data_IF_347056196717
#
_entry.id   IF_347056196717
#
_cell.length_a   1.000
_cell.length_b   1.000
_cell.length_c   1.000
_cell.angle_alpha   90.00
_cell.angle_beta   90.00
_cell.angle_gamma   90.00
#
_symmetry.space_group_name_H-M   'P 1'
#
loop_
_entity.id
_entity.type
_entity.pdbx_description
1 polymer ?
#
# COMPACT_ATOMS: atom_id res chain seq x y z
N UNK A 1 -45.36 54.05 22.33
CA UNK A 1 -46.50 53.80 23.30
C UNK A 1 -47.14 52.77 22.80
N UNK A 2 -47.43 51.83 23.88
CA UNK A 2 -48.49 50.17 23.38
C UNK A 2 -47.18 48.97 23.34
N UNK A 3 -47.41 48.10 23.72
CA UNK A 3 -47.98 47.42 24.87
C UNK A 3 -47.38 46.10 24.74
N UNK A 4 -46.79 45.89 25.83
CA UNK A 4 -46.85 43.85 25.83
C UNK A 4 -47.63 43.44 26.62
N UNK A 5 -47.89 42.32 25.51
CA UNK A 5 -48.88 41.35 25.92
C UNK A 5 -47.92 40.21 26.19
N UNK A 6 -48.17 39.65 27.48
CA UNK A 6 -47.60 38.52 28.00
C UNK A 6 -48.40 37.27 27.24
N UNK A 7 -48.34 36.46 26.97
CA UNK A 7 -48.47 35.20 26.91
C UNK A 7 -48.53 33.77 28.25
N UNK A 8 -49.53 33.93 28.24
CA UNK A 8 -49.77 33.14 30.04
C UNK A 8 -50.08 31.61 29.17
N UNK A 9 -48.60 30.78 29.17
CA UNK A 9 -49.13 29.34 28.95
C UNK A 9 -49.49 28.59 29.67
N UNK A 10 -50.78 28.48 30.02
CA UNK A 10 -51.54 27.13 30.71
C UNK A 10 -50.85 26.04 30.49
N UNK A 11 -50.19 25.44 31.13
CA UNK A 11 -49.98 23.65 31.73
C UNK A 11 -50.50 22.96 31.85
N UNK A 12 -51.54 22.31 31.45
CA UNK A 12 -52.50 21.52 32.30
C UNK A 12 -51.55 19.94 31.89
N UNK A 13 -51.68 20.28 33.56
CA UNK A 13 -50.83 18.52 33.79
C UNK A 13 -52.03 16.98 33.57
N UNK A 14 -52.07 16.50 32.47
CA UNK A 14 -52.78 15.33 32.92
C UNK A 14 -52.12 14.70 33.49
N UNK A 15 -52.37 14.16 34.77
CA UNK A 15 -52.12 13.36 35.54
C UNK A 15 -52.84 12.08 34.71
N UNK A 16 -51.78 11.43 34.65
CA UNK A 16 -52.00 10.03 33.90
C UNK A 16 -52.00 8.91 35.51
N UNK A 17 -52.90 8.70 35.42
CA UNK A 17 -52.71 7.66 36.68
C UNK A 17 -52.77 6.32 36.21
N UNK A 18 -51.24 5.98 35.95
CA UNK A 18 -50.53 5.06 35.87
C UNK A 18 -50.85 4.34 37.04
N UNK A 19 -51.53 2.48 36.90
CA UNK A 19 -51.53 1.94 37.81
C UNK A 19 -50.35 0.78 37.49
N UNK A 20 -49.45 1.25 38.70
CA UNK A 20 -48.23 0.70 38.84
C UNK A 20 -49.38 -0.93 39.14
N UNK A 21 -48.88 -1.68 38.41
CA UNK A 21 -48.98 -2.80 39.15
C UNK A 21 -47.73 -3.21 39.69
N UNK A 22 -47.26 -3.10 41.48
CA UNK A 22 -46.67 -3.28 41.95
C UNK A 22 -45.64 -4.45 41.82
N UNK A 23 -45.53 -5.26 40.18
CA UNK A 23 -44.51 -5.82 40.17
C UNK A 23 -43.34 -6.00 40.87
N UNK A 24 -43.17 -6.06 42.51
CA UNK A 24 -42.34 -6.09 42.92
C UNK A 24 -41.80 -7.86 42.07
N UNK A 25 -40.87 -7.62 41.64
CA UNK A 25 -39.64 -8.81 41.39
C UNK A 25 -39.25 -9.27 42.40
N UNK A 26 -40.07 -10.67 42.68
CA UNK A 26 -39.43 -11.40 43.66
C UNK A 26 -37.98 -11.49 43.79
N UNK A 27 -37.14 -11.42 42.83
CA UNK A 27 -35.29 -11.85 42.78
C UNK A 27 -35.14 -10.72 41.99
N UNK A 28 -35.44 -9.58 42.79
CA UNK A 28 -34.39 -8.29 41.74
C UNK A 28 -32.94 -8.41 41.49
N UNK A 29 -32.42 -8.03 40.46
CA UNK A 29 -30.78 -8.19 40.23
C UNK A 29 -30.87 -9.75 40.26
N UNK A 30 -31.38 -10.61 39.73
CA UNK A 30 -30.66 -11.91 39.52
C UNK A 30 -30.26 -12.10 37.98
N UNK A 31 -29.10 -12.86 37.56
CA UNK A 31 -28.98 -13.04 36.24
C UNK A 31 -29.55 -13.82 35.26
N UNK A 32 -30.79 -14.24 36.31
CA UNK A 32 -31.66 -15.18 35.12
C UNK A 32 -32.96 -14.41 35.03
N UNK A 33 -32.90 -13.22 35.72
CA UNK A 33 -34.43 -12.21 35.75
C UNK A 33 -35.28 -12.27 34.64
N UNK A 34 -36.42 -12.75 34.24
CA UNK A 34 -37.35 -13.04 33.07
C UNK A 34 -36.52 -13.44 31.58
N UNK A 35 -35.68 -14.59 31.66
CA UNK A 35 -34.64 -14.88 31.17
C UNK A 35 -35.92 -16.47 30.32
N UNK A 36 -35.93 -17.23 29.40
CA UNK A 36 -36.27 -18.03 29.07
C UNK A 36 -35.34 -19.22 29.50
N UNK A 37 -36.20 -20.08 30.20
CA UNK A 37 -35.31 -21.01 30.63
C UNK A 37 -35.20 -22.51 29.49
N UNK A 38 -34.91 -23.43 29.00
CA UNK A 38 -34.54 -24.26 28.20
C UNK A 38 -34.83 -25.54 28.94
N UNK A 39 -35.95 -26.43 28.89
CA UNK A 39 -36.44 -27.75 29.68
C UNK A 39 -36.00 -28.89 28.26
N UNK A 40 -35.43 -29.99 29.12
CA UNK A 40 -34.64 -31.00 28.55
C UNK A 40 -34.56 -32.18 29.56
N UNK A 41 -33.43 -33.30 28.30
CA UNK A 41 -33.37 -34.34 29.29
C UNK A 41 -32.17 -34.06 29.83
N UNK A 42 -31.48 -33.28 29.02
CA UNK A 42 -30.20 -33.07 29.47
C UNK A 42 -29.59 -31.60 29.48
N UNK A 43 -28.81 -30.94 29.89
CA UNK A 43 -28.10 -29.40 29.51
C UNK A 43 -27.79 -28.85 28.53
N UNK A 44 -27.94 -29.87 27.59
CA UNK A 44 -27.42 -29.70 25.91
C UNK A 44 -28.51 -29.88 24.83
N UNK A 45 -30.08 -30.39 25.66
CA UNK A 45 -31.09 -30.67 24.67
C UNK A 45 -32.24 -29.54 25.16
N UNK A 46 -32.79 -29.09 24.39
CA UNK A 46 -34.11 -28.43 24.07
C UNK A 46 -35.65 -28.61 23.77
N UNK A 47 -36.52 -29.13 24.69
CA UNK A 47 -37.13 -29.78 24.09
C UNK A 47 -38.61 -28.99 24.62
N UNK A 48 -38.37 -27.82 25.44
CA UNK A 48 -38.92 -26.92 25.99
C UNK A 48 -38.61 -25.67 26.56
N UNK A 49 -39.27 -24.73 26.55
CA UNK A 49 -39.16 -23.36 27.08
C UNK A 49 -40.18 -22.79 27.91
N UNK A 50 -39.43 -22.47 28.89
CA UNK A 50 -40.19 -22.03 30.48
C UNK A 50 -39.77 -20.27 30.74
N UNK A 51 -40.62 -19.75 31.15
CA UNK A 51 -40.29 -18.47 31.92
C UNK A 51 -41.18 -18.43 32.97
N UNK A 52 -41.99 -19.55 33.82
CA UNK A 52 -42.46 -19.40 34.95
C UNK A 52 -41.44 -19.13 35.78
N UNK A 53 -40.21 -20.14 35.95
CA UNK A 53 -38.94 -20.35 36.34
C UNK A 53 -37.96 -18.82 36.89
N UNK A 54 -38.66 -17.80 36.00
CA UNK A 54 -37.48 -16.16 36.26
C UNK A 54 -38.21 -15.19 36.02
N UNK A 55 -39.44 -15.33 35.95
CA UNK A 55 -40.63 -14.53 35.59
C UNK A 55 -40.78 -13.54 37.19
N UNK A 56 -40.33 -13.64 38.32
CA UNK A 56 -40.42 -12.94 39.17
C UNK A 56 -41.54 -13.15 39.98
N UNK A 57 -42.27 -13.84 39.41
CA UNK A 57 -43.81 -14.13 40.26
C UNK A 57 -43.85 -15.53 41.22
N UNK A 58 -43.72 -15.04 42.63
CA UNK A 58 -44.06 -16.54 43.06
C UNK A 58 -45.64 -17.40 43.12
N UNK A 59 -46.33 -16.07 42.12
CA UNK A 59 -47.65 -17.07 41.93
C UNK A 59 -47.63 -18.30 40.71
N UNK A 60 -46.49 -18.03 39.98
CA UNK A 60 -46.48 -18.76 38.56
C UNK A 60 -45.49 -20.13 39.11
N UNK A 61 -45.64 -21.20 38.37
CA UNK A 61 -44.38 -22.37 38.62
C UNK A 61 -44.77 -23.45 37.52
N UNK A 62 -43.65 -23.89 37.12
CA UNK A 62 -43.51 -25.16 36.36
C UNK A 62 -42.94 -26.31 36.97
N UNK A 63 -43.18 -27.73 36.51
CA UNK A 63 -42.93 -28.90 36.98
C UNK A 63 -42.08 -29.28 36.36
N UNK A 64 -41.44 -29.82 37.43
CA UNK A 64 -39.94 -30.77 37.28
C UNK A 64 -40.33 -32.59 37.48
N UNK A 65 -40.58 -33.04 36.67
CA UNK A 65 -40.84 -34.22 35.49
C UNK A 65 -39.84 -35.30 36.19
N UNK A 66 -39.96 -36.34 37.25
CA UNK A 66 -38.71 -37.29 37.64
C UNK A 66 -38.72 -38.04 36.70
N UNK A 67 -39.49 -38.58 35.83
CA UNK A 67 -39.98 -39.53 34.63
C UNK A 67 -38.76 -39.37 33.55
N UNK A 68 -38.67 -38.29 32.94
CA UNK A 68 -37.75 -37.96 32.15
C UNK A 68 -36.47 -36.98 32.32
N UNK A 69 -36.02 -37.06 33.75
CA UNK A 69 -34.78 -36.41 34.33
C UNK A 69 -35.17 -35.16 34.01
N UNK A 70 -36.46 -34.59 33.78
CA UNK A 70 -36.60 -32.86 33.26
C UNK A 70 -35.70 -31.57 33.94
N UNK A 71 -34.88 -31.13 32.62
CA UNK A 71 -34.53 -30.05 34.13
C UNK A 71 -34.52 -28.40 32.97
N UNK A 72 -34.01 -27.73 33.69
CA UNK A 72 -34.02 -26.37 33.15
C UNK A 72 -32.43 -26.03 33.43
N UNK A 73 -32.34 -25.29 31.80
CA UNK A 73 -30.94 -25.12 31.77
C UNK A 73 -30.29 -23.48 31.35
N UNK A 74 -30.43 -22.40 31.15
CA UNK A 74 -29.77 -21.60 30.64
C UNK A 74 -28.21 -21.19 30.44
N UNK A 75 -27.84 -20.81 29.54
CA UNK A 75 -26.63 -20.67 28.56
C UNK A 75 -26.43 -18.97 28.73
N UNK A 76 -25.76 -18.59 29.85
CA UNK A 76 -25.04 -16.84 29.75
C UNK A 76 -24.29 -16.48 27.95
N UNK A 77 -24.35 -14.94 27.46
CA UNK A 77 -24.06 -15.10 26.51
C UNK A 77 -22.30 -14.76 26.79
N UNK A 78 -21.81 -14.21 28.21
CA UNK A 78 -20.54 -13.85 28.71
C UNK A 78 -20.93 -15.18 29.94
N UNK A 79 -19.48 -15.46 29.87
CA UNK A 79 -18.56 -15.73 31.48
C UNK A 79 -19.76 -15.25 32.61
N UNK A 80 -20.25 -15.87 33.67
CA UNK A 80 -20.52 -15.05 34.61
C UNK A 80 -19.85 -16.02 36.11
N UNK A 81 -19.61 -15.14 37.64
CA UNK A 81 -19.30 -15.54 38.83
C UNK A 81 -20.43 -15.32 39.35
N UNK A 82 -20.80 -16.75 39.94
CA UNK A 82 -21.92 -16.56 40.87
C UNK A 82 -21.81 -16.62 41.82
N UNK A 83 -22.63 -15.42 43.16
CA UNK A 83 -22.30 -15.58 44.53
C UNK A 83 -23.19 -16.31 45.45
N UNK A 84 -24.42 -15.74 44.72
CA UNK A 84 -25.76 -16.96 45.26
C UNK A 84 -26.89 -17.25 44.65
N UNK A 85 -27.72 -18.47 45.42
CA UNK A 85 -28.59 -18.92 44.54
C UNK A 85 -29.70 -18.38 45.15
N UNK A 86 -31.05 -18.15 44.11
CA UNK A 86 -32.06 -18.18 45.35
C UNK A 86 -33.15 -18.98 44.68
N UNK A 87 -34.05 -20.08 45.08
CA UNK A 87 -35.21 -20.65 45.16
C UNK A 87 -36.05 -20.29 45.40
N UNK A 88 -37.44 -20.78 44.88
CA UNK A 88 -38.46 -21.55 45.56
C UNK A 88 -39.37 -22.53 44.99
N UNK A 89 -39.07 -24.11 46.01
CA UNK A 89 -39.73 -24.91 45.63
C UNK A 89 -40.30 -26.10 46.58
N UNK A 90 -40.90 -26.80 46.21
CA UNK A 90 -41.68 -27.92 47.14
C UNK A 90 -41.10 -28.81 47.26
N UNK A 91 -39.90 -29.27 47.06
CA UNK A 91 -39.00 -30.42 47.00
C UNK A 91 -37.26 -29.92 47.14
N UNK A 92 -36.31 -30.89 47.36
CA UNK A 92 -34.99 -31.00 46.62
C UNK A 92 -34.85 -30.97 45.56
N UNK A 93 -33.79 -29.59 44.79
CA UNK A 93 -33.03 -29.78 43.77
C UNK A 93 -31.37 -30.10 43.56
N UNK A 94 -31.45 -30.44 42.60
CA UNK A 94 -30.08 -30.53 42.04
C UNK A 94 -29.63 -29.44 41.05
N UNK A 95 -28.42 -28.35 41.42
CA UNK A 95 -28.31 -27.00 40.65
C UNK A 95 -26.68 -27.18 40.12
N UNK A 96 -26.26 -27.49 38.83
CA UNK A 96 -25.10 -27.47 38.43
C UNK A 96 -24.78 -26.51 37.67
N UNK A 97 -23.34 -25.89 37.35
CA UNK A 97 -22.90 -24.77 37.28
C UNK A 97 -21.68 -25.19 36.34
N UNK A 98 -21.46 -25.04 34.58
CA UNK A 98 -20.54 -25.72 33.83
C UNK A 98 -19.82 -24.70 33.11
N UNK A 99 -18.83 -24.97 32.88
CA UNK A 99 -17.38 -24.35 32.07
C UNK A 99 -18.17 -24.07 30.57
N UNK A 100 -17.27 -23.31 29.55
CA UNK A 100 -17.33 -23.02 28.34
C UNK A 100 -17.54 -24.23 27.85
N UNK A 101 -16.83 -25.16 28.16
CA UNK A 101 -16.58 -26.60 27.49
C UNK A 101 -17.71 -27.61 27.76
N UNK A 102 -18.82 -27.26 28.61
CA UNK A 102 -19.90 -27.83 29.07
C UNK A 102 -19.53 -28.86 30.36
N UNK A 103 -18.68 -29.12 31.12
CA UNK A 103 -17.85 -29.53 31.96
C UNK A 103 -18.66 -28.91 33.24
N UNK A 104 -19.30 -29.66 34.00
CA UNK A 104 -19.30 -29.25 35.49
C UNK A 104 -18.47 -28.73 36.36
N UNK A 105 -18.36 -27.46 36.85
CA UNK A 105 -17.23 -27.44 37.81
C UNK A 105 -17.75 -26.63 38.92
N UNK A 106 -19.20 -26.61 39.23
CA UNK A 106 -19.54 -26.66 40.34
C UNK A 106 -21.29 -27.56 40.82
N UNK A 107 -21.49 -28.21 41.87
CA UNK A 107 -22.77 -28.90 42.19
C UNK A 107 -23.05 -28.37 42.95
N UNK A 108 -24.53 -28.02 43.32
CA UNK A 108 -25.23 -28.12 44.68
C UNK A 108 -26.26 -28.82 44.67
N UNK A 109 -26.22 -29.42 46.08
CA UNK A 109 -27.71 -30.66 46.45
C UNK A 109 -28.67 -29.44 47.45
N UNK A 110 -29.67 -29.09 47.01
CA UNK A 110 -30.33 -28.04 48.00
C UNK A 110 -32.08 -29.00 48.44
N UNK A 111 -31.40 -29.19 49.88
CA UNK A 111 -31.97 -30.07 50.54
C UNK A 111 -33.30 -29.34 51.47
N UNK A 112 -34.43 -29.48 51.08
CA UNK A 112 -35.99 -29.12 51.64
C UNK A 112 -35.56 -29.23 53.17
N UNK A 113 -35.96 -28.50 53.97
CA UNK A 113 -35.91 -28.67 55.93
C UNK A 113 -37.46 -29.07 55.96
N UNK A 114 -38.62 -28.79 55.59
CA UNK A 114 -40.08 -28.70 56.56
C UNK A 114 -40.75 -28.88 55.12
N UNK A 115 -42.14 -29.33 55.03
CA UNK A 115 -43.60 -29.80 53.87
C UNK A 115 -43.80 -28.04 53.92
N UNK A 116 -44.21 -28.26 52.40
CA UNK A 116 -44.70 -27.41 51.67
C UNK A 116 -43.54 -26.51 50.63
N UNK A 117 -44.12 -25.09 50.09
CA UNK A 117 -43.15 -24.62 49.40
C UNK A 117 -42.29 -23.79 50.47
N UNK A 118 -40.86 -23.52 50.08
CA UNK A 118 -40.02 -22.77 50.82
C UNK A 118 -38.97 -21.72 49.73
N UNK A 119 -39.15 -20.27 49.79
CA UNK A 119 -37.83 -19.63 49.38
C UNK A 119 -36.91 -19.23 50.50
N UNK A 120 -35.51 -19.79 49.49
CA UNK A 120 -34.51 -20.00 50.02
C UNK A 120 -33.57 -19.18 49.46
N UNK A 121 -32.61 -18.87 50.08
CA UNK A 121 -30.97 -18.29 49.36
C UNK A 121 -30.16 -18.76 49.93
N UNK A 122 -29.37 -19.14 49.06
CA UNK A 122 -27.92 -20.12 49.05
C UNK A 122 -26.97 -19.01 48.95
N UNK A 123 -26.55 -18.28 50.19
CA UNK A 123 -25.29 -17.91 49.77
C UNK A 123 -23.92 -19.12 49.49
N UNK A 124 -22.91 -18.88 48.56
CA UNK A 124 -21.91 -19.34 47.93
C UNK A 124 -20.85 -19.10 48.81
N UNK A 125 -20.08 -19.68 49.85
CA UNK A 125 -19.03 -19.96 50.74
C UNK A 125 -17.40 -19.26 49.70
N UNK A 126 -17.67 -19.84 48.79
CA UNK A 126 -16.72 -19.08 47.40
C UNK A 126 -17.62 -18.91 46.57
N UNK A 127 -17.43 -17.92 45.73
CA UNK A 127 -18.35 -17.61 44.99
C UNK A 127 -17.68 -18.58 42.96
N UNK A 128 -18.34 -18.70 42.33
CA UNK A 128 -17.95 -19.31 41.31
C UNK A 128 -17.95 -19.04 40.20
N UNK A 129 -16.93 -18.70 39.65
CA UNK A 129 -16.09 -17.91 38.43
C UNK A 129 -16.20 -18.66 36.87
N UNK A 130 -16.46 -18.52 35.98
CA UNK A 130 -16.10 -19.31 34.34
C UNK A 130 -17.29 -20.02 34.49
N UNK A 131 -18.72 -19.82 35.15
CA UNK A 131 -19.88 -19.83 34.54
C UNK A 131 -20.21 -19.45 33.08
N UNK A 132 -20.45 -20.56 32.27
CA UNK A 132 -20.87 -20.08 31.43
C UNK A 132 -22.60 -21.03 31.19
N UNK A 133 -22.96 -22.00 31.54
CA UNK A 133 -24.78 -22.09 31.77
C UNK A 133 -24.86 -22.60 33.32
N UNK A 134 -25.63 -22.37 33.80
CA UNK A 134 -26.50 -23.07 34.88
C UNK A 134 -27.65 -23.95 34.55
N UNK A 135 -27.58 -24.85 35.38
CA UNK A 135 -28.90 -26.23 35.05
C UNK A 135 -29.07 -26.67 36.50
N UNK A 136 -30.52 -26.49 36.69
CA UNK A 136 -31.29 -27.05 37.91
C UNK A 136 -32.41 -28.67 37.68
N UNK A 137 -32.61 -29.40 37.96
CA UNK A 137 -33.11 -30.63 38.34
C UNK A 137 -33.95 -30.85 39.18
N UNK A 138 -34.75 -31.76 39.41
CA UNK A 138 -35.33 -32.82 40.15
C UNK A 138 -34.55 -33.59 40.53
N UNK A 139 -33.83 -33.75 42.04
CA UNK A 139 -33.09 -35.17 42.38
C UNK A 139 -33.94 -35.73 42.91
N UNK A 140 -34.89 -36.40 42.79
CA UNK A 140 -35.59 -37.35 43.60
C UNK A 140 -35.50 -38.50 41.91
N UNK A 141 -35.47 -40.12 42.59
CA UNK A 141 -35.77 -40.57 41.19
C UNK A 141 -36.99 -41.25 41.07
N UNK A 142 -38.15 -40.63 41.70
CA UNK A 142 -39.41 -40.62 41.57
C UNK A 142 -40.29 -39.81 42.09
N UNK A 143 -41.63 -39.35 41.31
CA UNK A 143 -42.05 -38.45 41.60
C UNK A 143 -41.86 -36.70 41.23
N UNK A 144 -42.90 -35.89 40.76
CA UNK A 144 -42.58 -34.54 40.35
C UNK A 144 -42.38 -33.82 41.79
N UNK A 145 -41.38 -33.15 41.55
CA UNK A 145 -41.56 -31.69 42.41
C UNK A 145 -42.20 -30.54 41.07
N UNK A 146 -42.70 -29.35 42.12
CA UNK A 146 -42.92 -27.95 41.48
C UNK A 146 -41.90 -26.91 41.88
N UNK A 147 -41.06 -26.51 41.05
CA UNK A 147 -40.12 -25.18 41.35
C UNK A 147 -40.94 -23.64 41.02
N UNK A 148 -41.45 -22.65 42.03
CA UNK A 148 -42.02 -22.12 41.54
C UNK A 148 -41.16 -20.53 40.85
N UNK A 149 -39.94 -20.66 41.30
CA UNK A 149 -39.15 -19.40 41.32
C UNK A 149 -37.12 -19.89 41.69
N UNK A 150 -36.29 -19.36 40.61
CA UNK A 150 -34.86 -19.94 40.46
C UNK A 150 -34.20 -18.43 39.91
N UNK A 151 -32.96 -18.08 40.46
CA UNK A 151 -32.21 -17.29 39.86
C UNK A 151 -31.28 -17.48 40.73
N UNK A 152 -30.02 -16.99 39.82
CA UNK A 152 -28.93 -16.81 40.30
C UNK A 152 -28.29 -15.28 40.32
N UNK A 153 -27.53 -15.01 41.52
CA UNK A 153 -26.50 -13.79 41.45
C UNK A 153 -25.26 -13.68 41.91
N UNK A 154 -24.92 -12.48 40.96
CA UNK A 154 -23.30 -12.53 40.72
C UNK A 154 -23.24 -11.70 39.65
N UNK A 155 -21.69 -11.87 38.76
CA UNK A 155 -21.52 -10.64 37.55
C UNK A 155 -20.93 -11.11 36.80
N UNK A 156 -20.79 -10.49 35.58
CA UNK A 156 -19.95 -10.65 34.41
C UNK A 156 -18.57 -10.69 34.93
N UNK A 157 -17.87 -11.85 34.37
CA UNK A 157 -16.24 -12.12 34.65
C UNK A 157 -15.55 -11.19 33.69
N UNK A 158 -14.81 -10.22 34.27
CA UNK A 158 -14.16 -9.28 33.19
C UNK A 158 -13.18 -10.23 32.68
N UNK A 159 -13.39 -9.97 31.11
CA UNK A 159 -12.47 -10.50 29.91
C UNK A 159 -10.84 -9.84 30.18
N UNK A 160 -9.75 -10.80 30.50
CA UNK A 160 -8.72 -10.21 30.95
C UNK A 160 -7.47 -11.22 29.36
N UNK A 161 -8.18 -11.37 28.70
CA UNK A 161 -7.70 -12.10 27.25
C UNK A 161 -7.74 -11.24 26.48
N UNK A 162 -6.02 -10.66 26.22
CA UNK A 162 -5.39 -9.89 25.15
C UNK A 162 -5.86 -10.26 23.93
N UNK A 163 -6.01 -9.98 22.47
CA UNK A 163 -6.46 -10.76 21.05
C UNK A 163 -4.48 -11.13 21.11
N UNK A 164 -4.54 -12.10 19.85
CA UNK A 164 -3.12 -12.19 19.32
C UNK A 164 -2.38 -11.09 18.78
N UNK A 165 -1.10 -11.30 18.73
CA UNK A 165 -0.15 -10.50 18.33
C UNK A 165 -0.38 -10.41 17.15
N UNK A 166 -0.65 -8.68 16.63
CA UNK A 166 -0.44 -8.84 15.25
C UNK A 166 0.73 -9.05 14.15
N UNK A 167 0.86 -9.66 12.90
CA UNK A 167 1.84 -10.07 12.06
C UNK A 167 1.59 -9.66 10.87
N UNK A 168 3.08 -9.92 10.24
CA UNK A 168 3.12 -9.53 8.97
C UNK A 168 2.74 -7.82 8.63
N UNK A 169 3.24 -7.19 9.44
CA UNK A 169 3.70 -5.95 9.62
C UNK A 169 4.69 -5.28 8.65
N UNK A 170 3.95 -4.52 7.26
CA UNK A 170 5.21 -3.91 6.52
C UNK A 170 4.80 -2.40 6.13
N UNK A 171 5.53 -1.68 5.77
CA UNK A 171 5.98 -0.32 5.32
C UNK A 171 6.54 0.77 3.96
N UNK A 172 6.11 1.14 3.23
CA UNK A 172 6.16 1.59 1.73
C UNK A 172 6.58 2.68 2.48
N UNK A 173 7.87 3.51 2.12
CA UNK A 173 8.12 4.71 2.41
C UNK A 173 7.50 5.56 1.09
N UNK A 174 7.27 6.84 1.71
CA UNK A 174 6.93 8.11 0.36
C UNK A 174 7.65 9.35 0.58
N UNK A 175 7.07 10.38 0.23
CA UNK A 175 7.88 11.85 0.48
C UNK A 175 7.32 12.08 1.97
N UNK A 176 8.37 12.22 2.93
CA UNK A 176 7.76 12.40 4.36
C UNK A 176 6.66 11.39 5.14
N UNK A 177 6.12 10.47 4.58
CA UNK A 177 5.44 9.27 4.59
C UNK A 177 5.83 7.97 4.50
N UNK A 178 4.86 7.37 5.17
CA UNK A 178 4.73 5.74 4.91
C UNK A 178 3.64 5.30 5.19
N UNK A 179 3.10 4.48 3.92
CA UNK A 179 1.86 3.43 4.11
C UNK A 179 2.57 1.85 4.77
N UNK A 180 2.02 1.56 5.87
CA UNK A 180 1.76 0.53 6.63
C UNK A 180 0.77 -0.15 6.14
N UNK A 181 0.94 -1.73 6.26
CA UNK A 181 -0.41 -2.34 6.30
C UNK A 181 0.19 -3.53 6.86
N UNK A 182 -0.41 -4.76 7.50
CA UNK A 182 -0.84 -5.53 8.14
C UNK A 182 -1.73 -7.28 8.30
N UNK A 183 -0.96 -8.41 8.80
CA UNK A 183 -2.12 -9.49 8.29
C UNK A 183 -3.46 -8.87 9.47
N UNK A 184 -4.56 -9.66 9.34
CA UNK A 184 -5.68 -9.77 10.33
C UNK A 184 -5.79 -10.14 10.74
N UNK A 185 -6.27 -9.68 12.51
CA UNK A 185 -6.61 -10.71 13.49
C UNK A 185 -7.59 -11.46 13.36
N UNK A 186 -7.86 -12.52 13.96
CA UNK A 186 -8.95 -13.86 13.95
C UNK A 186 -9.62 -13.27 15.29
N UNK A 187 -9.32 -12.59 16.15
CA UNK A 187 -10.08 -12.31 17.45
C UNK A 187 -11.35 -12.40 17.57
N UNK A 188 -12.44 -12.88 17.39
CA UNK A 188 -14.08 -12.85 17.75
C UNK A 188 -14.62 -11.09 17.92
N UNK A 189 -13.33 -11.02 18.70
CA UNK A 189 -13.57 -9.72 19.98
C UNK A 189 -13.17 -8.21 19.38
N UNK A 190 -11.96 -8.52 18.35
CA UNK A 190 -11.19 -7.44 17.99
C UNK A 190 -11.87 -6.07 17.67
N UNK A 191 -11.34 -4.87 18.67
CA UNK A 191 -12.28 -3.63 18.50
C UNK A 191 -11.24 -2.48 17.55
N UNK A 192 -9.77 -3.11 17.70
CA UNK A 192 -9.05 -2.13 17.30
C UNK A 192 -7.46 -2.42 17.03
N UNK A 193 -6.87 -1.37 16.44
CA UNK A 193 -5.39 -1.66 16.36
C UNK A 193 -4.68 -0.58 16.90
N UNK A 194 -3.31 -0.51 17.71
CA UNK A 194 -2.63 0.82 17.80
C UNK A 194 -1.28 0.51 17.28
N UNK A 195 -0.91 1.98 16.71
CA UNK A 195 -0.15 1.88 15.96
C UNK A 195 1.14 3.06 16.92
N UNK A 196 2.27 2.36 17.20
CA UNK A 196 3.67 2.82 17.77
C UNK A 196 4.36 3.78 16.62
N UNK A 197 4.98 4.84 16.97
CA UNK A 197 6.69 5.21 16.33
C UNK A 197 7.08 5.06 16.76
N UNK A 198 8.56 4.93 17.26
CA UNK A 198 9.91 5.00 18.05
C UNK A 198 9.15 4.45 19.23
N UNK A 199 8.42 3.59 19.14
CA UNK A 199 7.49 2.97 20.57
C UNK A 199 6.15 4.08 21.15
N UNK A 200 6.55 5.14 20.55
CA UNK A 200 5.49 6.23 21.40
C UNK A 200 3.90 6.36 20.08
N UNK A 201 3.42 6.09 21.21
CA UNK A 201 1.77 5.60 20.48
C UNK A 201 1.47 6.83 19.65
N UNK A 202 1.06 6.62 18.40
CA UNK A 202 0.48 7.67 17.32
C UNK A 202 -0.50 7.42 17.01
N UNK A 203 -1.38 6.85 17.12
CA UNK A 203 -3.02 6.07 16.10
C UNK A 203 -3.55 5.19 16.71
N UNK A 204 -4.86 4.94 16.45
CA UNK A 204 -5.34 3.36 16.52
C UNK A 204 -6.28 3.65 14.92
N UNK A 205 -6.37 2.22 14.83
CA UNK A 205 -7.26 1.86 13.79
C UNK A 205 -7.95 1.53 14.67
N UNK A 206 -9.43 1.15 13.74
CA UNK A 206 -10.29 0.66 14.48
C UNK A 206 -10.54 -0.71 13.18
N UNK A 207 -10.96 -2.16 14.08
CA UNK A 207 -10.97 -2.95 13.14
C UNK A 207 -12.23 -2.56 11.91
N UNK A 208 -12.44 -3.73 10.55
CA UNK A 208 -10.93 -4.60 10.16
C UNK A 208 -10.61 -4.53 9.36
N UNK A 209 -10.05 -2.53 9.25
CA UNK A 209 -9.39 -2.13 9.19
C UNK A 209 -7.43 -2.39 9.30
N UNK A 210 -7.10 -2.55 8.15
CA UNK A 210 -5.03 -3.11 8.23
C UNK A 210 -4.16 -2.31 7.97
N UNK A 211 -4.44 -1.32 7.57
CA UNK A 211 -3.69 0.14 6.79
C UNK A 211 -3.68 1.01 7.85
N UNK A 212 -2.43 1.63 7.81
CA UNK A 212 -2.35 3.06 8.36
C UNK A 212 -1.62 4.45 7.39
N UNK A 213 -1.39 5.47 6.88
CA UNK A 213 -0.78 6.17 6.52
C UNK A 213 -0.43 7.19 7.32
N UNK A 214 1.02 6.90 8.01
CA UNK A 214 1.97 7.87 8.85
C UNK A 214 2.57 8.90 8.21
N UNK A 215 1.79 10.36 8.10
CA UNK A 215 2.30 11.41 7.76
C UNK A 215 3.85 12.36 8.73
N UNK A 216 4.09 13.44 8.16
CA UNK A 216 4.72 14.23 8.90
C UNK A 216 6.34 13.72 9.56
N UNK A 217 6.96 12.56 8.60
CA UNK A 217 8.13 12.31 8.68
C UNK A 217 9.17 12.71 8.19
N UNK A 218 10.43 12.26 8.78
CA UNK A 218 11.64 12.82 8.42
C UNK A 218 12.69 12.07 7.24
N UNK A 219 12.25 12.42 6.13
CA UNK A 219 13.25 12.11 4.86
C UNK A 219 13.94 11.97 5.23
N UNK A 220 14.86 10.71 4.77
CA UNK A 220 16.46 10.02 4.91
C UNK A 220 16.64 9.28 6.53
N UNK A 221 15.79 9.35 7.36
CA UNK A 221 15.59 9.54 9.04
C UNK A 221 15.17 7.58 8.91
N UNK A 222 15.10 6.93 9.73
CA UNK A 222 14.61 5.44 9.56
C UNK A 222 14.20 5.62 10.86
N UNK A 223 12.41 5.41 10.72
CA UNK A 223 11.71 5.41 11.36
C UNK A 223 11.13 3.95 12.07
N UNK A 224 10.69 3.72 13.23
CA UNK A 224 10.66 2.35 13.71
C UNK A 224 9.02 2.09 13.98
N UNK A 225 8.26 1.11 13.44
CA UNK A 225 6.93 1.47 13.60
C UNK A 225 6.49 -0.31 14.21
N UNK A 226 5.48 -0.33 15.05
CA UNK A 226 5.03 -1.88 15.51
C UNK A 226 3.78 -1.45 15.71
N UNK A 227 2.61 -2.44 15.68
CA UNK A 227 1.17 -2.38 16.02
C UNK A 227 0.96 -3.66 17.18
N UNK A 228 0.03 -2.63 18.22
CA UNK A 228 -0.82 -3.86 18.88
C UNK A 228 -2.09 -3.59 18.34
N UNK A 229 -2.85 -5.21 18.80
CA UNK A 229 -4.32 -5.73 18.79
C UNK A 229 -4.83 -5.10 19.89
N UNK A 230 -6.11 -4.46 20.13
CA UNK A 230 -7.15 -4.29 21.32
C UNK A 230 -8.58 -4.89 21.14
N UNK A 231 -8.50 -5.31 22.16
CA UNK A 231 -10.23 -6.15 21.88
C UNK A 231 -11.41 -4.90 22.51
N UNK A 232 -12.34 -5.72 22.48
CA UNK A 232 -14.19 -4.73 22.90
C UNK A 232 -13.79 -4.65 24.79
N UNK A 233 -12.95 -5.50 25.34
CA UNK A 233 -12.56 -5.43 26.28
C UNK A 233 -11.77 -4.59 27.15
N UNK A 234 -10.39 -4.00 26.16
CA UNK A 234 -9.68 -3.15 26.81
C UNK A 234 -8.43 -4.10 26.33
N UNK A 235 -8.27 -4.88 26.41
CA UNK A 235 -7.15 -6.03 26.44
C UNK A 235 -6.40 -5.58 25.45
N UNK A 236 -4.80 -5.50 25.29
CA UNK A 236 -3.90 -5.21 24.48
C UNK A 236 -3.07 -6.46 24.58
N UNK A 237 -3.07 -6.51 23.37
CA UNK A 237 -1.51 -7.52 23.20
C UNK A 237 0.00 -7.20 22.78
N UNK A 238 0.91 -8.04 23.20
CA UNK A 238 2.22 -7.64 22.65
C UNK A 238 2.40 -6.68 21.27
N UNK A 239 3.59 -5.88 21.31
CA UNK A 239 3.76 -4.78 19.81
C UNK A 239 4.40 -6.24 19.16
N UNK A 240 3.69 -5.93 17.99
CA UNK A 240 4.29 -6.43 16.28
C UNK A 240 5.78 -7.11 16.30
N UNK A 241 6.61 -7.42 15.54
CA UNK A 241 7.84 -7.41 15.07
C UNK A 241 8.13 -5.75 14.75
N UNK A 242 8.80 -4.91 14.74
CA UNK A 242 9.25 -3.83 13.93
C UNK A 242 9.61 -3.95 12.97
N UNK A 243 8.92 -2.93 12.23
CA UNK A 243 9.30 -2.92 10.86
C UNK A 243 10.33 -0.90 10.70
N UNK A 244 11.14 -0.90 9.94
CA UNK A 244 12.15 -0.06 9.89
C UNK A 244 12.13 0.19 8.58
N UNK A 245 11.04 1.84 8.40
CA UNK A 245 10.42 3.01 7.47
C UNK A 245 11.94 4.15 7.10
N UNK A 246 12.12 4.17 6.11
CA UNK A 246 13.22 5.42 5.75
C UNK A 246 12.62 6.04 4.93
N UNK A 247 11.78 7.24 4.90
CA UNK A 247 10.98 8.23 3.73
C UNK A 247 11.82 8.95 3.11
N UNK A 248 12.05 9.15 1.67
CA UNK A 248 12.82 9.45 0.78
C UNK A 248 11.72 11.09 0.31
N UNK A 249 12.67 11.90 -0.24
CA UNK A 249 12.42 12.93 -0.53
C UNK A 249 12.57 12.44 -2.32
N UNK A 250 11.36 12.85 -3.00
CA UNK A 250 11.71 12.73 -4.52
C UNK A 250 12.60 13.21 -5.07
N UNK A 251 13.54 12.74 -5.91
CA UNK A 251 14.80 13.24 -6.67
C UNK A 251 14.47 14.29 -7.59
N UNK A 252 15.43 15.88 -7.29
CA UNK A 252 14.62 16.71 -7.86
C UNK A 252 15.44 17.23 -8.79
N UNK A 253 17.14 16.66 -8.17
CA UNK A 253 18.14 16.65 -9.20
C UNK A 253 18.80 16.20 -10.60
N UNK A 254 18.36 17.22 -11.68
CA UNK A 254 18.29 16.41 -12.78
C UNK A 254 19.93 15.86 -13.37
N UNK A 255 20.09 15.22 -14.53
CA UNK A 255 21.06 14.28 -14.69
C UNK A 255 22.08 16.12 -15.24
N UNK A 256 23.56 15.32 -14.99
CA UNK A 256 24.33 15.92 -15.94
C UNK A 256 24.07 16.44 -16.97
N UNK A 257 24.31 17.82 -18.03
CA UNK A 257 24.25 17.92 -19.40
C UNK A 257 25.09 17.18 -20.21
N UNK A 258 24.46 17.03 -21.16
CA UNK A 258 24.81 15.85 -22.42
C UNK A 258 26.16 16.65 -22.88
N UNK A 259 27.89 16.37 -23.02
CA UNK A 259 28.90 16.62 -23.56
C UNK A 259 29.51 16.15 -24.91
N UNK A 260 30.24 17.16 -25.42
CA UNK A 260 30.44 16.40 -26.54
C UNK A 260 29.86 16.04 -28.30
N UNK A 261 28.78 16.93 -27.74
CA UNK A 261 27.90 16.67 -29.15
C UNK A 261 27.74 16.76 -30.19
N UNK A 262 28.28 16.15 -31.58
CA UNK A 262 28.64 15.87 -32.69
C UNK A 262 27.82 15.46 -33.21
N UNK A 263 27.80 16.26 -35.25
CA UNK A 263 26.99 15.98 -35.93
C UNK A 263 27.68 15.38 -37.09
N UNK A 264 26.98 13.97 -37.74
CA UNK A 264 27.71 13.77 -39.19
C UNK A 264 27.02 13.82 -40.29
N UNK A 265 27.02 15.01 -41.44
CA UNK A 265 25.96 14.78 -42.50
C UNK A 265 26.09 13.92 -42.94
N UNK A 266 24.74 13.30 -43.32
CA UNK A 266 24.60 12.47 -44.55
C UNK A 266 23.65 12.91 -45.76
N UNK A 267 23.02 12.38 -46.62
CA UNK A 267 22.29 12.71 -47.67
C UNK A 267 20.93 12.42 -47.03
N UNK A 268 20.40 13.50 -46.91
CA UNK A 268 18.41 13.65 -45.75
C UNK A 268 18.75 13.26 -44.74
N UNK A 269 19.93 13.30 -43.97
CA UNK A 269 20.25 12.86 -42.83
C UNK A 269 21.39 13.08 -42.02
N UNK A 270 21.69 12.87 -40.55
CA UNK A 270 22.67 13.34 -39.69
C UNK A 270 22.57 12.59 -38.54
N UNK A 271 24.06 11.91 -38.62
CA UNK A 271 24.01 11.27 -37.38
C UNK A 271 24.98 11.65 -36.00
N UNK A 272 24.11 11.89 -35.19
CA UNK A 272 24.46 12.74 -33.51
C UNK A 272 24.95 11.57 -32.83
N UNK A 273 25.83 12.10 -32.47
CA UNK A 273 26.64 11.04 -31.32
C UNK A 273 27.58 12.03 -30.06
N UNK A 274 27.09 11.97 -28.71
CA UNK A 274 27.57 12.83 -27.73
C UNK A 274 28.39 11.58 -26.96
N UNK A 275 28.93 12.26 -25.48
CA UNK A 275 30.02 11.71 -24.09
C UNK A 275 28.20 10.56 -23.64
N UNK A 276 28.48 9.70 -23.50
CA UNK A 276 27.36 9.20 -22.44
C UNK A 276 27.94 9.09 -20.94
N UNK A 277 26.13 9.86 -20.62
CA UNK A 277 26.03 10.21 -19.04
C UNK A 277 26.48 8.77 -17.91
N UNK A 278 26.94 8.76 -16.99
CA UNK A 278 27.47 7.54 -16.32
C UNK A 278 26.67 7.50 -14.83
N UNK A 279 25.42 8.28 -14.72
CA UNK A 279 25.09 8.35 -13.78
C UNK A 279 24.14 7.83 -13.48
N UNK A 280 23.79 6.78 -12.54
CA UNK A 280 22.55 5.19 -12.24
C UNK A 280 21.58 5.57 -12.84
N UNK A 281 20.92 6.35 -12.18
CA UNK A 281 19.84 6.88 -12.68
C UNK A 281 19.07 7.65 -13.89
N UNK A 282 19.75 7.70 -14.90
CA UNK A 282 19.94 8.10 -16.48
C UNK A 282 18.90 6.94 -16.61
N UNK A 283 18.15 7.72 -17.44
CA UNK A 283 16.88 7.04 -18.26
C UNK A 283 16.60 7.34 -19.49
N UNK A 284 16.80 8.35 -19.94
CA UNK A 284 17.14 8.32 -21.23
C UNK A 284 17.86 9.87 -21.58
N UNK A 285 17.74 10.34 -23.15
CA UNK A 285 17.87 10.98 -23.75
C UNK A 285 16.86 11.93 -24.85
N UNK A 286 16.79 13.31 -24.41
CA UNK A 286 16.06 14.18 -25.78
C UNK A 286 16.70 14.72 -26.10
N UNK A 287 16.24 14.42 -28.09
CA UNK A 287 17.05 15.24 -29.14
C UNK A 287 16.13 16.10 -29.41
N UNK A 288 16.29 17.56 -29.49
CA UNK A 288 16.18 18.35 -30.07
C UNK A 288 16.76 19.16 -31.31
N UNK A 289 16.00 19.21 -32.60
CA UNK A 289 15.80 20.07 -33.62
C UNK A 289 15.65 21.08 -33.83
N UNK A 290 16.14 22.10 -34.19
CA UNK A 290 15.88 24.22 -34.42
C UNK A 290 15.40 24.25 -32.71
N UNK A 291 15.45 23.72 -31.92
CA UNK A 291 15.38 23.43 -30.26
C UNK A 291 13.56 23.28 -29.75
N UNK A 292 12.91 22.29 -30.92
CA UNK A 292 11.99 21.81 -31.03
C UNK A 292 12.13 20.51 -30.79
N UNK A 293 11.36 19.89 -29.64
CA UNK A 293 11.58 18.04 -29.09
C UNK A 293 11.08 17.03 -30.44
N UNK A 294 12.59 16.32 -31.07
CA UNK A 294 11.91 15.12 -31.99
C UNK A 294 11.93 14.02 -31.90
N UNK A 295 12.89 13.54 -30.64
CA UNK A 295 12.87 12.29 -30.31
C UNK A 295 13.70 11.78 -28.63
N UNK A 296 13.02 10.77 -28.13
CA UNK A 296 13.31 10.58 -27.04
C UNK A 296 14.50 9.25 -27.31
N UNK A 297 15.61 8.60 -27.02
CA UNK A 297 16.46 7.64 -27.20
C UNK A 297 17.22 7.02 -25.62
N UNK A 298 17.41 5.84 -25.63
CA UNK A 298 18.40 5.35 -24.64
C UNK A 298 19.72 5.60 -25.06
N UNK A 299 20.08 5.28 -26.09
CA UNK A 299 21.64 5.06 -26.40
C UNK A 299 22.10 6.80 -26.46
N UNK A 300 24.10 7.22 -26.65
CA UNK A 300 24.52 8.17 -26.81
C UNK A 300 24.36 8.73 -28.11
N UNK A 301 23.48 8.06 -29.19
CA UNK A 301 24.29 8.40 -30.32
C UNK A 301 22.13 8.18 -30.79
N UNK A 302 22.14 8.96 -31.98
CA UNK A 302 20.76 9.37 -32.95
C UNK A 302 20.92 9.58 -34.22
N UNK A 303 20.32 8.79 -34.97
CA UNK A 303 20.27 9.11 -36.31
C UNK A 303 18.84 9.87 -36.81
N UNK A 304 19.36 11.42 -37.41
CA UNK A 304 18.15 12.01 -37.53
C UNK A 304 17.96 11.85 -39.59
N UNK A 305 16.55 11.27 -39.77
CA UNK A 305 16.36 11.54 -40.84
C UNK A 305 15.25 12.72 -41.49
N UNK A 306 15.12 12.75 -42.98
CA UNK A 306 14.27 13.62 -43.59
C UNK A 306 14.55 15.06 -43.39
N UNK A 307 16.03 15.02 -43.76
CA UNK A 307 16.44 16.79 -43.83
C UNK A 307 16.46 16.71 -45.05
N UNK A 308 16.32 18.21 -45.18
CA UNK A 308 16.33 18.70 -46.92
C UNK A 308 18.07 19.21 -46.94
N UNK A 309 18.85 18.97 -47.84
CA UNK A 309 19.97 19.02 -48.13
C UNK A 309 20.68 20.11 -48.71
N UNK A 310 21.46 21.21 -47.87
CA UNK A 310 21.99 22.23 -48.20
C UNK A 310 21.23 23.14 -47.61
N UNK A 311 20.75 22.86 -46.39
CA UNK A 311 19.94 23.47 -45.50
C UNK A 311 20.42 22.71 -43.72
N UNK A 312 20.40 24.18 -42.99
CA UNK A 312 21.40 23.93 -41.94
C UNK A 312 20.49 23.81 -40.61
N UNK A 313 20.40 22.66 -39.92
CA UNK A 313 20.06 22.32 -38.70
C UNK A 313 20.57 22.05 -37.78
N UNK A 314 20.06 22.97 -36.46
CA UNK A 314 21.00 22.70 -35.04
C UNK A 314 20.10 21.63 -34.47
N UNK A 315 21.09 21.33 -33.53
CA UNK A 315 20.84 19.83 -32.62
C UNK A 315 21.77 20.46 -31.16
N UNK A 316 20.51 19.84 -30.36
CA UNK A 316 20.65 19.71 -29.07
C UNK A 316 20.54 18.60 -28.37
N UNK A 317 20.99 18.45 -26.84
CA UNK A 317 20.68 16.67 -26.17
C UNK A 317 20.10 17.41 -24.92
N UNK A 318 19.32 16.62 -24.06
CA UNK A 318 19.06 16.61 -22.72
C UNK A 318 19.03 15.57 -22.40
N UNK A 319 19.79 15.10 -20.94
CA UNK A 319 19.68 13.89 -20.47
C UNK A 319 18.26 14.11 -19.27
N UNK A 320 18.13 13.05 -19.14
CA UNK A 320 16.12 12.92 -18.15
C UNK A 320 16.45 11.09 -16.95
N UNK A 321 16.66 11.33 -15.78
CA UNK A 321 16.70 10.54 -15.17
C UNK A 321 15.14 9.42 -15.03
N UNK A 322 15.44 8.74 -14.21
CA UNK A 322 14.31 7.70 -14.07
C UNK A 322 13.03 8.01 -13.25
N UNK A 323 13.38 9.66 -12.39
CA UNK A 323 12.51 10.60 -11.70
C UNK A 323 11.85 11.34 -12.74
N UNK A 324 12.44 11.44 -13.78
CA UNK A 324 11.73 12.46 -14.79
C UNK A 324 12.42 13.95 -14.77
N UNK A 325 13.61 14.19 -14.08
CA UNK A 325 14.29 15.53 -13.93
C UNK A 325 15.00 15.72 -15.27
N UNK A 326 14.92 16.37 -16.00
CA UNK A 326 15.44 16.69 -17.30
C UNK A 326 16.77 17.78 -17.07
N UNK A 327 17.50 17.72 -17.80
CA UNK A 327 19.11 18.70 -17.44
C UNK A 327 18.80 20.01 -18.65
N UNK A 328 19.50 20.88 -18.50
CA UNK A 328 19.62 21.70 -19.28
C UNK A 328 20.09 21.48 -20.30
N UNK A 329 20.04 21.86 -22.09
CA UNK A 329 20.25 21.17 -23.31
C UNK A 329 21.87 21.42 -23.05
N UNK A 330 22.29 20.93 -23.71
CA UNK A 330 23.70 20.62 -24.26
C UNK A 330 24.29 21.63 -25.42
N UNK A 331 25.63 22.01 -25.27
CA UNK A 331 25.80 23.22 -26.93
C UNK A 331 25.44 22.14 -27.71
N UNK A 332 25.19 23.64 -28.52
CA UNK A 332 24.78 23.22 -29.69
C UNK A 332 25.37 22.67 -31.07
N UNK A 333 25.19 21.93 -31.44
CA UNK A 333 25.70 21.44 -32.89
C UNK A 333 24.88 21.85 -34.11
N UNK A 334 25.90 22.19 -35.26
CA UNK A 334 24.90 22.50 -36.35
C UNK A 334 25.68 21.88 -37.37
N UNK A 335 24.58 20.60 -37.97
CA UNK A 335 24.59 20.05 -39.44
C UNK A 335 24.15 20.60 -40.44
N UNK A 336 24.82 20.48 -42.20
CA UNK A 336 24.28 20.59 -42.72
C UNK A 336 24.07 19.41 -43.74
N UNK A 337 23.17 18.67 -44.12
CA UNK A 337 22.65 17.35 -44.91
C UNK A 337 23.30 17.47 -46.29
N UNK A 338 24.03 17.15 -46.69
CA UNK A 338 24.75 17.30 -48.45
C UNK A 338 24.35 15.40 -49.21
N UNK A 339 23.65 16.07 -50.41
CA UNK A 339 23.80 15.12 -51.59
C UNK A 339 24.99 14.34 -51.64
N UNK A 340 25.35 12.95 -51.37
CA UNK A 340 26.08 12.12 -51.61
C UNK A 340 26.82 12.13 -53.04
N UNK A 341 28.22 13.01 -53.09
CA UNK A 341 27.99 13.07 -54.91
C UNK A 341 28.53 11.95 -55.45
N UNK A 342 27.44 10.89 -56.23
CA UNK A 342 27.60 9.86 -56.90
C UNK A 342 27.80 10.15 -57.98
N UNK A 343 29.23 11.17 -58.42
CA UNK A 343 29.83 11.57 -59.86
C UNK A 343 31.36 11.26 -59.43
N UNK A 344 31.80 11.40 -60.62
CA UNK A 344 33.55 11.36 -61.05
C UNK A 344 33.98 13.21 -61.11
N UNK A 345 34.99 13.37 -61.26
CA UNK A 345 35.43 14.50 -61.77
C UNK A 345 36.62 14.52 -61.88
N UNK A 346 37.29 15.25 -63.11
CA UNK A 346 38.19 15.44 -63.47
C UNK A 346 39.31 17.04 -62.63
N UNK A 347 39.86 16.71 -61.50
CA UNK A 347 40.94 17.95 -60.94
C UNK A 347 42.10 17.69 -62.16
N UNK A 348 41.98 19.26 -62.15
CA UNK A 348 43.05 19.63 -62.73
C UNK A 348 43.81 20.90 -61.95
N UNK A 349 45.40 20.11 -61.47
CA UNK A 349 46.14 21.42 -60.41
C UNK A 349 46.88 22.05 -61.22
N UNK A 350 47.12 23.67 -61.95
CA UNK A 350 47.99 24.36 -62.34
C UNK A 350 48.83 24.71 -61.07
N UNK A 351 50.41 24.20 -61.20
CA UNK A 351 51.50 24.83 -60.39
C UNK A 351 51.89 25.96 -60.87
N UNK A 352 52.69 26.24 -59.50
CA UNK A 352 53.11 28.05 -59.82
C UNK A 352 54.19 27.90 -60.97
N UNK A 353 54.97 26.97 -61.41
CA UNK A 353 55.74 26.48 -62.84
C UNK A 353 54.98 26.56 -63.70
N UNK A 354 53.39 26.37 -63.93
CA UNK A 354 52.94 26.12 -64.98
C UNK A 354 52.62 24.96 -64.95
N UNK A 355 53.21 24.08 -64.51
CA UNK A 355 53.17 22.21 -64.50
C UNK A 355 51.56 21.73 -64.01
N UNK A 356 50.73 21.18 -65.13
CA UNK A 356 49.50 20.73 -64.80
C UNK A 356 49.54 19.13 -64.39
N UNK A 357 48.54 19.34 -63.59
CA UNK A 357 48.52 17.74 -62.64
C UNK A 357 46.89 17.66 -62.74
N UNK A 358 46.31 16.72 -63.48
CA UNK A 358 45.07 15.83 -63.45
C UNK A 358 44.49 14.78 -62.41
N UNK A 359 43.70 14.87 -62.21
CA UNK A 359 43.39 13.45 -61.25
C UNK A 359 41.88 13.07 -61.73
N UNK A 360 41.54 12.02 -61.86
CA UNK A 360 39.96 11.35 -62.67
C UNK A 360 39.88 10.81 -60.89
N UNK A 361 38.91 11.69 -59.93
CA UNK A 361 38.52 10.93 -58.88
C UNK A 361 36.98 11.12 -58.35
N UNK A 362 36.64 10.31 -57.43
CA UNK A 362 35.37 10.56 -57.27
C UNK A 362 34.90 11.92 -56.48
N UNK A 363 33.65 12.92 -56.46
CA UNK A 363 33.61 14.20 -56.42
C UNK A 363 33.62 13.58 -54.64
N UNK A 364 33.70 13.04 -53.90
CA UNK A 364 34.18 13.16 -52.64
C UNK A 364 35.37 12.92 -52.39
N UNK A 365 36.34 12.27 -52.72
CA UNK A 365 37.92 12.81 -52.75
C UNK A 365 38.05 14.37 -53.42
N UNK A 366 37.02 15.09 -54.44
CA UNK A 366 37.21 15.95 -54.83
C UNK A 366 36.74 16.96 -54.08
N UNK A 367 35.79 16.96 -53.39
CA UNK A 367 35.62 17.52 -52.08
C UNK A 367 36.29 18.01 -51.17
N UNK A 368 37.01 16.92 -50.27
CA UNK A 368 37.94 16.44 -49.75
C UNK A 368 39.23 17.39 -50.28
N UNK A 369 39.32 17.36 -51.01
CA UNK A 369 41.00 18.35 -51.63
C UNK A 369 40.53 19.60 -51.61
N UNK A 370 39.22 20.07 -52.16
CA UNK A 370 38.53 21.32 -52.04
C UNK A 370 38.42 21.93 -50.69
N UNK A 371 37.82 21.38 -49.43
CA UNK A 371 37.69 21.59 -48.10
C UNK A 371 39.04 22.00 -47.52
N UNK A 372 39.96 20.50 -48.06
CA UNK A 372 41.71 21.12 -47.03
C UNK A 372 42.24 22.10 -47.89
N UNK A 373 41.66 22.70 -49.54
CA UNK A 373 42.28 23.84 -50.05
C UNK A 373 41.71 25.05 -48.97
N UNK A 374 40.87 25.35 -48.86
CA UNK A 374 39.67 26.14 -48.23
C UNK A 374 40.32 26.21 -46.93
N UNK A 375 40.24 25.22 -46.06
CA UNK A 375 40.66 25.48 -44.80
C UNK A 375 42.64 25.62 -44.45
N UNK A 376 43.03 25.82 -45.97
CA UNK A 376 44.17 26.10 -45.39
C UNK A 376 44.58 27.45 -45.91
N UNK A 377 43.86 27.72 -47.00
CA UNK A 377 43.62 29.13 -47.67
C UNK A 377 43.00 30.27 -46.75
N UNK A 378 42.38 29.97 -45.20
CA UNK A 378 41.62 30.36 -44.13
C UNK A 378 42.38 30.31 -43.15
N UNK A 379 43.52 30.34 -43.27
CA UNK A 379 44.97 29.63 -42.30
C UNK A 379 44.76 28.80 -41.19
N UNK A 380 43.87 27.70 -41.99
CA UNK A 380 44.11 25.95 -41.38
C UNK A 380 44.77 25.20 -41.35
N UNK A 381 44.44 23.78 -40.56
CA UNK A 381 44.81 22.69 -41.63
C UNK A 381 46.15 22.76 -42.28
N UNK A 382 46.60 21.28 -43.17
CA UNK A 382 48.04 20.59 -43.37
C UNK A 382 48.15 21.80 -44.81
N UNK A 383 49.43 22.08 -44.46
CA UNK A 383 50.40 22.38 -45.76
C UNK A 383 50.29 21.39 -46.95
N UNK A 384 50.08 20.42 -46.98
CA UNK A 384 49.68 19.60 -47.66
C UNK A 384 48.48 18.65 -48.14
N UNK A 385 48.02 17.90 -49.46
CA UNK A 385 47.35 16.99 -49.42
C UNK A 385 47.60 16.05 -50.05
N UNK A 386 47.24 14.76 -49.58
CA UNK A 386 47.75 13.34 -50.30
C UNK A 386 46.55 13.18 -51.19
N UNK A 387 47.03 12.76 -52.26
CA UNK A 387 46.43 12.05 -53.52
C UNK A 387 47.15 10.53 -53.17
N UNK A 388 45.78 9.44 -52.99
CA UNK A 388 45.94 7.94 -53.40
C UNK A 388 46.45 7.32 -54.71
N UNK A 389 46.99 6.64 -55.02
CA UNK A 389 47.09 6.61 -56.77
C UNK A 389 46.72 5.23 -56.68
N UNK A 390 45.40 5.11 -57.06
CA UNK A 390 45.00 3.46 -57.15
C UNK A 390 45.48 3.30 -58.50
N UNK A 391 45.49 3.86 -59.19
CA UNK A 391 45.96 3.67 -61.06
C UNK A 391 47.98 3.52 -60.90
N UNK A 392 48.80 3.09 -62.14
CA UNK A 392 50.04 3.19 -62.02
C UNK A 392 51.02 2.96 -61.24
N UNK A 393 50.04 1.74 -60.29
CA UNK A 393 51.02 1.36 -58.87
C UNK A 393 52.08 0.71 -58.81
N UNK A 394 52.32 -0.07 -59.90
CA UNK A 394 53.59 -0.77 -60.37
C UNK A 394 53.87 -1.87 -59.05
N UNK A 395 55.14 -2.33 -59.10
CA UNK A 395 55.20 -3.39 -58.20
C UNK A 395 54.93 -2.63 -56.61
N UNK A 396 55.01 -1.90 -56.31
CA UNK A 396 54.97 -0.88 -54.92
C UNK A 396 53.52 -1.25 -54.38
N UNK A 397 53.50 -1.54 -52.74
CA UNK A 397 52.42 -1.34 -51.69
C UNK A 397 51.18 -0.34 -51.71
N UNK A 398 52.07 0.35 -51.75
CA UNK A 398 51.39 1.81 -51.73
C UNK A 398 52.02 2.90 -52.64
N UNK A 399 50.96 3.43 -53.49
CA UNK A 399 51.63 4.70 -54.46
C UNK A 399 50.87 5.98 -53.79
N UNK A 400 51.37 7.30 -53.33
CA UNK A 400 50.83 8.54 -52.74
C UNK A 400 51.65 9.44 -53.26
N UNK A 401 50.63 10.70 -53.61
CA UNK A 401 51.55 12.05 -54.37
C UNK A 401 50.36 12.98 -53.06
N UNK A 402 51.75 14.29 -52.59
CA UNK A 402 51.61 15.14 -51.94
C UNK A 402 51.68 16.34 -53.30
N UNK A 403 50.96 17.23 -53.14
CA UNK A 403 50.51 18.88 -53.47
C UNK A 403 50.58 19.51 -52.14
N UNK A 404 51.76 20.52 -52.19
CA UNK A 404 51.28 21.35 -51.31
C UNK A 404 50.76 22.93 -51.95
N UNK A 405 50.12 23.25 -50.79
CA UNK A 405 49.18 24.38 -50.96
C UNK A 405 49.97 25.62 -51.74
N UNK A 406 51.40 25.89 -50.94
CA UNK A 406 51.84 27.27 -51.86
C UNK A 406 52.29 26.90 -52.99
N UNK A 407 51.99 25.77 -53.86
CA UNK A 407 52.83 25.63 -54.98
C UNK A 407 51.69 25.25 -55.65
N UNK A 408 50.29 25.18 -55.56
CA UNK A 408 49.33 25.59 -56.54
C UNK A 408 48.94 27.34 -57.10
N UNK A 409 49.04 26.83 -57.96
CA UNK A 409 48.56 28.31 -58.72
C UNK A 409 47.18 28.46 -58.90
N UNK A 410 46.75 27.75 -59.87
CA UNK A 410 45.36 27.03 -59.82
C UNK A 410 44.27 26.20 -59.86
N UNK A 411 43.06 26.01 -59.62
CA UNK A 411 42.66 24.52 -60.04
C UNK A 411 41.46 25.01 -60.53
N UNK A 412 40.93 23.56 -61.58
CA UNK A 412 39.78 23.41 -62.38
C UNK A 412 39.08 22.01 -61.88
N UNK A 413 37.67 21.71 -62.44
CA UNK A 413 36.89 21.04 -61.83
C UNK A 413 35.78 20.85 -63.35
N UNK A 414 36.25 19.39 -63.57
CA UNK A 414 35.30 19.17 -65.00
C UNK A 414 34.46 18.26 -64.31
N UNK A 415 33.31 17.87 -63.51
CA UNK A 415 32.29 16.91 -63.41
C UNK A 415 31.84 15.79 -64.17
N UNK A 416 31.48 14.98 -64.34
CA UNK A 416 31.01 14.05 -65.02
C UNK A 416 30.01 12.32 -64.55
N UNK A 417 29.45 12.06 -65.13
CA UNK A 417 28.05 10.94 -64.61
C UNK A 417 28.65 9.79 -65.38
N UNK A 418 29.03 8.92 -64.00
CA UNK A 418 29.30 8.10 -64.87
C UNK A 418 28.36 7.00 -65.06
N UNK A 419 28.88 7.00 -66.73
CA UNK A 419 27.57 6.00 -67.86
C UNK A 419 27.74 4.78 -67.12
N UNK A 420 27.04 3.94 -66.79
CA UNK A 420 27.24 2.37 -66.39
C UNK A 420 27.06 1.80 -67.47
N UNK A 421 27.59 0.97 -68.29
CA UNK A 421 26.85 0.56 -70.08
C UNK A 421 25.93 -0.28 -69.76
#
# INVERSE_FOLDING_TARGET
MKKFLSSLLVFTFLLALFNTANTISAYPGGLLQGKTINGGSNANQVNSTHTQWTDGNEGTSYLLDSSARRMGWYAFSQLVTINSIKLRSDDNLEIIFYDQSNTPIFTHNYIRATTGFLTVTIDLTTPVSNVAKVSFRNSRTSGNMTLIEFDVFGHLTPDTTAPGVPTGLQGIPGNAEADLNWTANTAPDLASYKIYKDNVYVATVTAPAITYKATGLTNGVAHAFTVTAVDGSGNESAKSSVVQVTPQAPDTSAPAIPAGLQGIPGNTEADLNWTANTESDLASYKIYQDNVYVATVTAATYKVAGLTNGVAYSFKVTAVDVNGNESAKSSEVQVIPQVPYVGRGILTITLINGLEKEYDLSMTDINNFIQWYDLKASGTGSESYKFVKTWNKGPFKSRAEYVLFNKILTFEIDEYDVVTP
#
